data_IF_273106738502
#
_entry.id   IF_273106738502
#
_cell.length_a   1.000
_cell.length_b   1.000
_cell.length_c   1.000
_cell.angle_alpha   90.00
_cell.angle_beta   90.00
_cell.angle_gamma   90.00
#
_symmetry.space_group_name_H-M   'P 1'
#
loop_
_entity.id
_entity.type
_entity.pdbx_description
1 polymer ?
#
# COMPACT_ATOMS: atom_id res chain seq x y z
N UNK A 1 -60.98 -45.35 -33.74
CA UNK A 1 -61.47 -45.77 -32.10
C UNK A 1 -60.54 -46.43 -31.51
N UNK A 2 -60.27 -46.12 -30.29
CA UNK A 2 -59.45 -46.71 -29.18
C UNK A 2 -58.00 -45.89 -29.58
N UNK A 3 -57.00 -46.02 -28.56
CA UNK A 3 -56.83 -46.03 -27.04
C UNK A 3 -55.46 -45.39 -27.19
N UNK A 4 -55.13 -43.83 -26.84
CA UNK A 4 -54.62 -43.39 -25.45
C UNK A 4 -53.53 -44.37 -24.84
N UNK A 5 -52.14 -43.64 -25.07
CA UNK A 5 -51.04 -44.30 -23.92
C UNK A 5 -50.25 -42.99 -23.46
N UNK A 6 -50.31 -42.49 -22.49
CA UNK A 6 -49.12 -41.97 -22.03
C UNK A 6 -48.24 -42.52 -21.81
N UNK A 7 -46.76 -41.87 -22.09
CA UNK A 7 -45.57 -41.51 -20.91
C UNK A 7 -44.91 -40.93 -21.66
N UNK A 8 -44.30 -39.51 -21.15
CA UNK A 8 -43.38 -39.07 -20.39
C UNK A 8 -41.70 -39.05 -20.38
N UNK A 9 -41.33 -37.74 -20.68
CA UNK A 9 -40.14 -37.46 -20.63
C UNK A 9 -39.81 -36.33 -20.57
N UNK A 10 -39.73 -35.83 -19.34
CA UNK A 10 -39.01 -34.27 -18.60
C UNK A 10 -37.64 -34.11 -19.00
N UNK A 11 -37.17 -33.76 -20.13
CA UNK A 11 -35.51 -33.99 -20.13
C UNK A 11 -35.27 -32.62 -19.33
N UNK A 12 -34.80 -32.78 -18.12
CA UNK A 12 -34.41 -31.82 -17.19
C UNK A 12 -33.04 -31.24 -17.97
N UNK A 13 -32.82 -29.99 -18.43
CA UNK A 13 -31.65 -29.39 -18.73
C UNK A 13 -31.29 -28.74 -17.34
N UNK A 14 -30.16 -28.86 -16.95
CA UNK A 14 -29.54 -28.80 -15.32
C UNK A 14 -27.99 -27.82 -16.05
N UNK A 15 -28.79 -26.56 -15.61
CA UNK A 15 -27.81 -25.71 -16.18
C UNK A 15 -26.36 -25.60 -14.99
N UNK A 16 -25.10 -26.09 -15.36
CA UNK A 16 -24.07 -26.03 -14.95
C UNK A 16 -23.27 -24.51 -14.25
N UNK A 17 -23.83 -23.80 -13.36
CA UNK A 17 -23.79 -22.71 -13.14
C UNK A 17 -22.14 -23.02 -12.54
N UNK A 18 -21.63 -22.73 -13.05
CA UNK A 18 -20.14 -23.35 -11.95
C UNK A 18 -19.89 -21.67 -11.54
N UNK A 19 -20.46 -21.96 -9.75
CA UNK A 19 -20.16 -21.59 -8.79
C UNK A 19 -18.21 -21.45 -8.59
N UNK A 20 -18.11 -20.13 -9.32
CA UNK A 20 -16.71 -20.06 -8.87
C UNK A 20 -16.70 -19.37 -7.27
N UNK A 21 -15.81 -20.18 -6.65
CA UNK A 21 -16.17 -19.63 -5.08
C UNK A 21 -15.17 -18.14 -4.99
N UNK A 22 -15.62 -17.66 -4.22
CA UNK A 22 -14.95 -16.27 -3.65
C UNK A 22 -13.98 -16.55 -3.32
N UNK A 23 -13.19 -16.77 -3.64
CA UNK A 23 -11.60 -16.46 -3.50
C UNK A 23 -11.38 -15.16 -1.82
N UNK A 24 -12.02 -15.71 -0.72
CA UNK A 24 -11.69 -14.97 0.22
C UNK A 24 -10.27 -14.84 0.28
N UNK A 25 -9.39 -14.55 -0.97
CA UNK A 25 -8.22 -13.88 -0.49
C UNK A 25 -7.92 -13.33 0.35
N UNK A 26 -7.55 -13.61 1.76
CA UNK A 26 -6.85 -12.66 3.12
C UNK A 26 -5.97 -11.82 2.49
N UNK A 27 -6.38 -11.07 2.79
CA UNK A 27 -5.63 -9.16 2.59
C UNK A 27 -4.14 -9.72 3.14
N UNK A 28 -3.26 -9.10 2.35
CA UNK A 28 -1.58 -9.36 2.83
C UNK A 28 -1.60 -8.70 4.20
N UNK A 29 -1.27 -9.26 4.54
CA UNK A 29 -0.53 -8.71 6.16
C UNK A 29 0.85 -7.63 5.95
N UNK A 30 0.39 -6.60 5.96
CA UNK A 30 2.01 -5.36 5.75
C UNK A 30 2.37 -5.06 7.10
N UNK A 31 3.68 -5.33 7.74
CA UNK A 31 4.55 -5.00 8.64
C UNK A 31 5.37 -4.12 8.20
N UNK A 32 5.64 -3.07 9.29
CA UNK A 32 7.09 -2.22 8.76
C UNK A 32 7.78 -2.74 9.79
N UNK A 33 9.39 -3.14 9.44
CA UNK A 33 10.02 -3.71 9.60
C UNK A 33 11.18 -2.74 10.18
N UNK A 34 10.91 -1.55 9.31
CA UNK A 34 12.60 -0.69 9.86
C UNK A 34 11.57 0.60 9.58
N UNK A 35 12.16 2.09 10.04
CA UNK A 35 12.38 3.13 9.56
C UNK A 35 13.85 4.06 9.80
N UNK A 36 14.12 3.86 9.16
CA UNK A 36 15.81 4.24 9.16
C UNK A 36 15.87 5.71 8.80
N UNK A 37 16.49 6.49 9.61
CA UNK A 37 17.18 8.08 9.24
C UNK A 37 18.76 8.32 9.06
N UNK A 38 18.52 9.04 7.29
CA UNK A 38 19.69 9.82 7.04
C UNK A 38 20.71 10.22 8.05
N UNK A 39 21.59 10.89 8.08
CA UNK A 39 23.03 11.62 8.89
C UNK A 39 22.36 12.44 9.72
N UNK A 40 20.93 13.25 9.76
CA UNK A 40 20.94 14.73 9.62
C UNK A 40 19.97 14.78 10.66
N UNK A 41 18.83 14.39 11.18
CA UNK A 41 17.74 14.60 12.07
C UNK A 41 17.73 14.63 13.40
N UNK A 42 17.74 15.20 14.11
CA UNK A 42 17.64 15.11 15.65
C UNK A 42 16.66 14.16 16.44
N UNK A 43 17.64 13.31 17.16
CA UNK A 43 16.45 12.58 17.89
C UNK A 43 15.19 12.96 18.42
N UNK A 44 14.84 13.37 18.39
CA UNK A 44 13.49 13.90 19.21
C UNK A 44 12.43 14.25 17.53
N UNK A 45 13.06 14.81 16.54
CA UNK A 45 12.46 14.75 15.53
C UNK A 45 12.25 13.44 15.11
N UNK A 46 12.92 12.74 14.65
CA UNK A 46 13.51 10.74 14.27
C UNK A 46 12.18 10.39 15.06
N UNK A 47 12.07 10.62 16.22
CA UNK A 47 10.68 9.45 17.61
C UNK A 47 9.40 10.27 16.57
N UNK A 48 9.26 11.18 16.85
CA UNK A 48 7.74 12.13 16.50
C UNK A 48 7.59 11.71 14.63
N UNK A 49 8.62 11.77 13.40
CA UNK A 49 8.57 11.52 12.05
C UNK A 49 8.19 9.67 11.97
N UNK A 50 9.09 9.28 12.96
CA UNK A 50 8.81 7.57 12.90
C UNK A 50 7.31 7.26 13.20
N UNK A 51 7.46 7.72 14.30
CA UNK A 51 5.44 7.31 14.38
C UNK A 51 4.99 7.50 13.93
N UNK A 52 4.76 9.05 13.10
CA UNK A 52 4.01 9.08 12.39
C UNK A 52 4.15 8.37 10.83
N UNK A 53 5.18 8.20 10.56
CA UNK A 53 5.06 6.79 9.54
C UNK A 53 4.51 5.78 9.96
N UNK A 54 4.89 4.97 10.96
CA UNK A 54 4.19 4.03 11.18
C UNK A 54 2.78 3.86 11.10
N UNK A 55 2.43 4.96 12.01
CA UNK A 55 0.78 5.07 12.06
C UNK A 55 0.32 5.54 10.47
N UNK A 56 0.73 6.16 9.70
CA UNK A 56 0.35 6.09 8.34
C UNK A 56 0.59 5.44 7.41
N UNK A 57 1.41 4.70 7.70
CA UNK A 57 1.56 3.64 7.06
C UNK A 57 0.74 2.17 7.20
N UNK A 58 0.54 1.90 8.32
CA UNK A 58 -0.73 1.27 9.03
C UNK A 58 -2.19 1.68 8.78
N UNK A 59 -2.17 3.03 8.22
CA UNK A 59 -3.85 3.22 8.18
C UNK A 59 -3.97 2.86 6.52
N UNK A 60 -2.69 3.08 5.84
CA UNK A 60 -2.92 3.04 4.33
C UNK A 60 -3.22 2.03 4.10
N UNK A 61 -2.12 0.99 4.92
CA UNK A 61 -2.04 -0.35 4.44
C UNK A 61 -3.81 -1.43 4.64
N UNK A 62 -4.45 -0.67 5.30
CA UNK A 62 -5.86 -1.18 5.79
C UNK A 62 -6.62 -1.31 4.01
N UNK A 63 -6.32 0.26 3.51
CA UNK A 63 -7.13 0.41 2.58
C UNK A 63 -6.42 -0.05 1.06
N UNK A 64 -4.99 -0.01 0.97
CA UNK A 64 -4.53 -0.54 -0.17
C UNK A 64 -4.43 -1.66 -0.03
N UNK A 65 -4.72 -2.36 -1.49
CA UNK A 65 -4.65 -3.97 -1.73
C UNK A 65 -2.59 -4.35 -2.16
N UNK A 66 -2.06 -5.19 -1.49
CA UNK A 66 -0.65 -5.72 -1.23
C UNK A 66 -0.78 -7.06 -2.29
N UNK A 67 -1.75 -7.50 -2.51
CA UNK A 67 -1.90 -8.77 -3.49
C UNK A 67 -2.17 -9.59 -2.21
N UNK A 68 -2.20 -11.13 -2.59
CA UNK A 68 -2.92 -12.83 -1.98
C UNK A 68 -1.45 -13.20 -1.19
N UNK A 69 -0.65 -11.95 -1.16
CA UNK A 69 1.03 -12.73 -0.56
C UNK A 69 0.42 -12.90 1.41
N UNK A 70 1.06 -13.97 1.82
CA UNK A 70 0.69 -13.72 3.05
C UNK A 70 1.50 -12.53 4.13
N UNK A 71 2.30 -12.25 3.41
CA UNK A 71 3.03 -11.11 4.46
C UNK A 71 3.94 -10.35 3.61
N UNK A 72 3.90 -8.82 3.80
CA UNK A 72 4.39 -8.01 3.52
C UNK A 72 5.22 -7.14 4.20
N UNK A 73 6.91 -6.99 4.06
CA UNK A 73 7.44 -6.32 5.13
C UNK A 73 8.12 -4.72 4.41
N UNK A 74 8.14 -4.35 4.70
CA UNK A 74 8.21 -2.57 4.25
C UNK A 74 9.17 -2.07 5.51
N UNK A 75 10.32 -1.52 4.52
CA UNK A 75 11.92 -0.95 5.38
C UNK A 75 11.32 0.67 4.95
N UNK A 76 11.38 1.53 5.50
CA UNK A 76 10.98 3.28 5.55
C UNK A 76 12.98 3.96 5.40
N UNK A 77 13.16 4.54 4.54
CA UNK A 77 14.47 5.07 4.93
C UNK A 77 14.02 6.57 4.90
N UNK A 78 14.12 7.40 5.88
CA UNK A 78 14.23 8.68 5.51
C UNK A 78 15.09 9.87 5.15
N UNK A 79 15.19 9.77 4.07
CA UNK A 79 16.57 10.72 3.34
C UNK A 79 16.47 11.98 4.29
N UNK A 80 15.43 12.73 3.75
CA UNK A 80 15.48 13.96 4.35
C UNK A 80 14.26 14.89 4.79
N UNK A 81 14.73 15.18 5.75
CA UNK A 81 13.31 15.93 6.52
C UNK A 81 13.91 17.69 6.85
N UNK A 82 13.89 18.24 5.78
CA UNK A 82 14.44 19.81 5.85
C UNK A 82 13.05 21.01 6.20
N UNK A 83 13.38 22.25 7.11
CA UNK A 83 12.05 22.87 7.64
C UNK A 83 13.13 24.32 7.30
N UNK A 84 12.46 25.17 6.07
CA UNK A 84 13.40 26.70 5.64
C UNK A 84 11.71 27.59 5.86
N UNK A 85 12.30 28.16 5.80
CA UNK A 85 11.86 29.89 6.60
C UNK A 85 11.99 30.96 5.98
N UNK A 86 11.41 31.54 4.62
CA UNK A 86 11.55 32.31 4.23
C UNK A 86 10.91 33.09 3.73
N UNK A 87 11.06 34.26 3.44
CA UNK A 87 9.98 35.46 3.40
C UNK A 87 8.80 35.72 3.99
N UNK A 88 8.79 34.94 5.34
CA UNK A 88 7.31 34.73 6.41
C UNK A 88 6.74 33.28 5.77
N UNK A 89 7.26 32.84 5.12
CA UNK A 89 6.31 31.52 4.75
C UNK A 89 7.43 30.44 4.99
N UNK A 90 7.03 29.36 5.71
CA UNK A 90 7.51 28.37 6.20
C UNK A 90 7.17 27.06 4.86
N UNK A 91 8.29 26.59 5.16
CA UNK A 91 8.49 25.30 3.73
C UNK A 91 8.76 24.14 4.47
N UNK A 92 8.04 22.93 4.58
CA UNK A 92 8.90 21.56 4.96
C UNK A 92 8.79 21.15 3.81
N UNK A 93 9.86 20.16 3.70
CA UNK A 93 10.22 19.33 2.55
C UNK A 93 10.64 17.49 3.27
N UNK A 94 9.63 16.92 2.68
CA UNK A 94 10.10 15.23 2.89
C UNK A 94 10.82 14.71 1.86
N UNK A 95 12.25 13.99 1.78
CA UNK A 95 11.75 12.73 0.84
C UNK A 95 11.86 11.68 2.12
N UNK A 96 11.23 10.51 1.51
CA UNK A 96 11.35 9.22 2.20
C UNK A 96 11.19 7.88 0.56
N UNK A 97 11.77 7.29 1.01
CA UNK A 97 12.47 5.95 0.04
C UNK A 97 11.20 4.77 0.81
N UNK A 98 10.29 4.17 0.56
CA UNK A 98 10.14 2.48 0.83
C UNK A 98 10.70 1.36 0.15
N UNK A 99 10.90 0.96 0.75
CA UNK A 99 11.59 -0.99 0.13
C UNK A 99 10.91 -2.06 0.38
N UNK A 100 10.46 -2.69 -0.31
CA UNK A 100 9.72 -4.02 0.22
C UNK A 100 10.84 -5.01 -0.13
N UNK A 101 10.25 -6.07 0.78
CA UNK A 101 10.76 -7.29 1.07
C UNK A 101 10.64 -7.99 -0.28
N UNK A 102 12.01 -8.52 -0.68
CA UNK A 102 12.10 -9.12 -2.22
C UNK A 102 12.18 -8.67 -3.58
N UNK A 103 11.97 -7.12 -3.35
CA UNK A 103 12.39 -6.49 -4.82
C UNK A 103 11.11 -5.34 -5.20
N UNK A 104 11.55 -4.22 -5.31
CA UNK A 104 10.96 -3.11 -5.58
C UNK A 104 11.14 -2.01 -4.71
N UNK A 105 11.34 -0.84 -4.93
CA UNK A 105 11.45 0.08 -3.98
C UNK A 105 10.63 1.59 -4.56
N UNK A 106 9.98 2.48 -3.68
CA UNK A 106 9.47 3.62 -4.61
C UNK A 106 9.52 4.91 -3.75
N UNK A 107 9.93 6.53 -3.79
CA UNK A 107 10.84 7.18 -3.59
C UNK A 107 9.42 8.04 -3.54
N UNK A 108 9.30 8.78 -2.42
CA UNK A 108 8.34 10.39 -2.74
C UNK A 108 9.47 11.37 -2.24
N UNK A 109 9.26 12.44 -2.89
CA UNK A 109 9.21 14.01 -1.92
C UNK A 109 8.60 15.03 -1.85
N UNK A 110 7.64 15.39 -1.14
CA UNK A 110 7.25 16.25 -0.55
C UNK A 110 7.46 17.58 -0.39
N UNK A 111 6.90 18.75 -0.83
CA UNK A 111 7.50 19.77 -0.26
C UNK A 111 5.63 20.56 0.01
N UNK A 112 5.65 21.23 1.48
CA UNK A 112 4.36 22.14 1.54
C UNK A 112 4.78 23.84 2.19
N UNK A 113 4.36 24.23 1.69
CA UNK A 113 4.91 25.56 2.32
C UNK A 113 3.41 26.09 3.33
N UNK A 114 3.61 26.35 4.21
CA UNK A 114 2.21 27.76 5.33
C UNK A 114 3.08 28.30 6.00
N UNK A 115 1.94 29.09 7.23
CA UNK A 115 2.40 29.98 8.28
C UNK A 115 3.25 29.22 9.01
N UNK A 116 4.54 30.35 9.70
CA UNK A 116 5.13 29.45 10.46
C UNK A 116 5.08 29.25 12.21
N UNK A 117 3.51 29.31 11.99
CA UNK A 117 2.73 29.21 13.51
C UNK A 117 2.33 27.84 13.40
N UNK A 118 1.95 27.34 12.27
CA UNK A 118 1.53 25.90 11.87
C UNK A 118 2.92 24.87 11.68
N UNK A 119 3.83 25.00 12.12
CA UNK A 119 5.05 24.25 11.53
C UNK A 119 4.82 22.90 11.97
N UNK A 120 4.30 22.66 13.00
CA UNK A 120 3.75 20.95 13.25
C UNK A 120 3.20 20.64 12.45
N UNK A 121 1.89 20.76 12.14
CA UNK A 121 0.39 20.67 11.48
C UNK A 121 1.02 20.43 10.05
N UNK A 122 2.31 21.30 9.67
CA UNK A 122 2.82 21.62 8.00
C UNK A 122 3.59 19.68 8.00
N UNK A 123 4.50 19.91 8.83
CA UNK A 123 5.33 19.22 8.76
C UNK A 123 4.74 17.18 8.94
N UNK A 124 3.76 17.15 9.91
CA UNK A 124 2.70 16.26 10.11
C UNK A 124 2.17 15.87 8.48
N UNK A 125 1.91 16.97 7.83
CA UNK A 125 1.20 16.03 6.31
C UNK A 125 1.94 16.25 5.67
N UNK A 126 2.69 16.90 5.43
CA UNK A 126 3.97 16.31 4.46
C UNK A 126 4.98 15.58 4.75
N UNK A 127 5.19 14.56 6.04
CA UNK A 127 5.14 13.11 6.21
C UNK A 127 4.16 12.07 5.82
N UNK A 128 2.77 12.21 5.93
CA UNK A 128 1.57 12.01 5.68
C UNK A 128 1.58 11.22 4.51
N UNK A 129 1.91 12.99 3.82
CA UNK A 129 1.25 12.97 2.08
C UNK A 129 2.79 12.03 1.37
N UNK A 130 4.45 11.94 2.21
CA UNK A 130 4.75 10.91 1.29
C UNK A 130 4.85 9.90 1.81
N UNK A 131 4.58 9.55 2.94
CA UNK A 131 4.06 7.87 3.13
C UNK A 131 2.69 7.49 2.96
N UNK A 132 1.69 8.06 1.92
CA UNK A 132 0.71 7.60 1.19
C UNK A 132 1.41 7.42 -0.40
N UNK A 133 2.14 8.42 -0.74
CA UNK A 133 2.31 8.13 -2.02
C UNK A 133 3.69 7.21 -2.07
N UNK A 134 4.61 7.32 -1.34
CA UNK A 134 5.34 5.91 -1.02
C UNK A 134 4.42 4.35 -1.40
N UNK A 135 3.56 4.46 -0.09
CA UNK A 135 2.83 3.02 0.06
C UNK A 135 1.81 2.92 -1.14
N UNK A 136 1.35 3.87 -1.97
CA UNK A 136 0.58 3.60 -2.57
C UNK A 136 1.46 2.61 -4.03
N UNK A 137 2.65 3.37 -4.42
CA UNK A 137 3.72 2.85 -5.47
C UNK A 137 3.83 1.18 -4.88
N UNK A 138 4.23 1.25 -3.43
CA UNK A 138 4.80 -0.55 -3.44
C UNK A 138 3.77 -1.27 -3.59
N UNK A 139 2.14 -0.98 -2.89
CA UNK A 139 1.06 -1.71 -3.17
C UNK A 139 1.08 -2.42 -4.31
N UNK A 140 1.31 -1.17 -5.71
CA UNK A 140 1.16 -1.64 -7.00
C UNK A 140 2.20 -2.28 -7.17
N UNK A 141 3.63 -2.06 -6.90
CA UNK A 141 4.92 -2.75 -7.17
C UNK A 141 4.50 -4.09 -6.74
N UNK A 142 3.92 -4.72 -5.61
CA UNK A 142 3.69 -5.80 -4.55
C UNK A 142 2.76 -6.63 -5.52
N UNK A 143 2.06 -6.03 -6.12
CA UNK A 143 0.97 -6.55 -7.24
C UNK A 143 1.48 -6.88 -8.12
N UNK A 144 2.42 -6.41 -9.03
CA UNK A 144 2.84 -6.34 -9.97
C UNK A 144 4.02 -7.83 -10.49
N UNK A 145 4.24 -7.76 -8.67
CA UNK A 145 5.08 -8.71 -8.68
C UNK A 145 4.91 -10.22 -8.28
N UNK A 146 3.74 -10.02 -8.29
CA UNK A 146 2.66 -11.85 -7.83
C UNK A 146 2.06 -12.32 -9.23
N UNK A 147 1.80 -11.07 -9.98
CA UNK A 147 1.45 -11.44 -11.47
C UNK A 147 2.93 -11.91 -12.38
N UNK A 148 3.63 -11.50 -11.76
CA UNK A 148 5.25 -11.96 -12.73
C UNK A 148 5.57 -13.52 -12.11
N UNK A 149 5.59 -13.65 -11.04
CA UNK A 149 5.87 -15.18 -9.85
C UNK A 149 4.52 -16.06 -10.64
N UNK A 150 3.39 -15.50 -11.03
CA UNK A 150 2.27 -16.50 -11.27
C UNK A 150 2.39 -17.00 -12.76
N UNK A 151 3.33 -15.96 -14.02
CA UNK A 151 3.40 -16.09 -15.07
C UNK A 151 4.78 -17.28 -15.48
N UNK A 152 5.75 -16.93 -14.69
CA UNK A 152 6.82 -18.16 -14.27
C UNK A 152 6.46 -19.12 -13.90
N UNK A 153 5.61 -19.70 -13.10
CA UNK A 153 4.62 -20.90 -12.84
C UNK A 153 4.45 -21.85 -13.81
N UNK A 154 3.64 -20.97 -14.77
CA UNK A 154 2.59 -21.95 -15.80
C UNK A 154 3.43 -21.76 -16.95
N UNK A 155 4.86 -21.72 -17.10
CA UNK A 155 5.60 -21.80 -18.44
C UNK A 155 6.91 -23.12 -17.99
N UNK A 156 6.96 -23.47 -16.11
CA UNK A 156 7.51 -24.46 -15.70
C UNK A 156 6.48 -26.20 -15.70
#
# INVERSE_FOLDING_TARGET
>A
MRRLAFLLSVLFAIASIAFAAPAWASKAKVEVAAVEFGKSAEKQSQKRVSSTIRRQAARAAKHLDFGTTNKVEITFVVRDVAVAEEDGVLTVTCTLLGKLKGGGSARSKIRFGGKPDAKKKIERQVVAAATDGVMTRLAQLSRERIAEKAKEKQDD
#
